data_IF_934880401101
#
_entry.id   IF_934880401101
#
_cell.length_a   1.000
_cell.length_b   1.000
_cell.length_c   1.000
_cell.angle_alpha   90.00
_cell.angle_beta   90.00
_cell.angle_gamma   90.00
#
_symmetry.space_group_name_H-M   'P 1'
#
loop_
_entity.id
_entity.type
_entity.pdbx_description
1 polymer ?
#
# COMPACT_ATOMS: atom_id res chain seq x y z
N UNK A 1 -31.34 -83.48 22.73
CA UNK A 1 -30.66 -82.66 23.61
C UNK A 1 -29.68 -82.21 22.43
N UNK A 2 -30.42 -80.24 22.47
CA UNK A 2 -29.68 -79.33 22.31
C UNK A 2 -28.93 -78.64 22.25
N UNK A 3 -27.92 -78.68 21.38
CA UNK A 3 -26.41 -77.42 21.20
C UNK A 3 -26.66 -76.24 21.77
N UNK A 4 -25.67 -75.57 22.44
CA UNK A 4 -25.53 -74.46 22.84
C UNK A 4 -23.90 -73.93 22.66
N UNK A 5 -23.33 -73.11 21.73
CA UNK A 5 -22.23 -73.21 22.09
C UNK A 5 -22.43 -71.53 22.04
N UNK A 6 -21.67 -70.65 22.89
CA UNK A 6 -21.82 -69.44 23.17
C UNK A 6 -20.48 -68.68 22.31
N UNK A 7 -20.67 -67.94 20.97
CA UNK A 7 -20.08 -67.15 20.62
C UNK A 7 -20.55 -65.89 21.12
N UNK A 8 -19.00 -65.26 21.91
CA UNK A 8 -18.68 -63.67 21.75
C UNK A 8 -18.39 -63.16 20.62
N UNK A 9 -19.20 -62.26 20.83
CA UNK A 9 -18.80 -60.43 19.48
C UNK A 9 -18.01 -60.01 20.53
N UNK A 10 -17.06 -59.73 19.65
CA UNK A 10 -15.80 -58.54 20.25
C UNK A 10 -16.26 -57.29 19.12
N UNK A 11 -17.27 -56.45 19.85
CA UNK A 11 -17.35 -54.82 18.74
C UNK A 11 -15.88 -54.50 19.64
N UNK A 12 -16.00 -53.97 18.04
CA UNK A 12 -14.72 -53.05 17.73
C UNK A 12 -15.25 -51.62 17.07
N UNK A 13 -15.50 -50.96 18.10
CA UNK A 13 -15.94 -49.45 17.84
C UNK A 13 -14.32 -48.38 17.55
N UNK A 14 -14.34 -48.50 16.01
CA UNK A 14 -13.93 -47.83 14.89
C UNK A 14 -14.34 -46.20 15.35
N UNK A 15 -13.91 -45.30 16.46
CA UNK A 15 -14.05 -44.10 16.29
C UNK A 15 -13.18 -43.31 14.77
N UNK A 16 -14.11 -42.81 13.92
CA UNK A 16 -13.54 -42.20 12.75
C UNK A 16 -12.86 -40.97 13.30
N UNK A 17 -11.88 -40.60 13.73
CA UNK A 17 -11.63 -39.43 13.35
C UNK A 17 -11.01 -38.64 12.46
N UNK A 18 -12.10 -38.08 11.71
CA UNK A 18 -10.92 -37.34 10.66
C UNK A 18 -9.62 -36.82 10.54
N UNK A 19 -8.41 -37.73 10.02
CA UNK A 19 -7.09 -37.13 10.29
C UNK A 19 -7.59 -36.37 8.92
N UNK A 20 -7.58 -35.71 9.24
CA UNK A 20 -6.87 -34.33 7.62
C UNK A 20 -5.38 -34.81 7.46
N UNK A 21 -5.01 -35.36 5.97
CA UNK A 21 -3.95 -35.62 5.81
C UNK A 21 -2.86 -34.45 5.45
N UNK A 22 -1.86 -34.62 5.95
CA UNK A 22 -0.87 -33.16 6.16
C UNK A 22 -0.66 -33.03 4.47
N UNK A 23 -0.80 -33.88 3.29
CA UNK A 23 -0.48 -33.64 1.55
C UNK A 23 -1.92 -33.06 1.49
N UNK A 24 -3.12 -32.87 1.61
CA UNK A 24 -4.44 -32.04 1.64
C UNK A 24 -4.47 -31.01 2.10
N UNK A 25 -3.27 -30.62 2.90
CA UNK A 25 -3.57 -28.92 3.46
C UNK A 25 -2.47 -28.36 3.06
N UNK A 26 -1.25 -29.03 2.17
CA UNK A 26 -0.20 -28.61 1.73
C UNK A 26 -0.60 -28.36 0.14
N UNK A 27 -1.81 -28.96 -0.42
CA UNK A 27 -1.95 -28.86 -1.60
C UNK A 27 -3.08 -27.57 -1.51
N UNK A 28 -3.67 -27.19 -0.04
CA UNK A 28 -4.80 -26.02 -0.60
C UNK A 28 -3.87 -25.00 -0.36
N UNK A 29 -2.73 -24.76 0.83
CA UNK A 29 -1.91 -23.66 0.82
C UNK A 29 -1.45 -23.07 -0.82
N UNK A 30 -0.90 -24.29 -1.34
CA UNK A 30 -0.07 -24.10 -2.94
C UNK A 30 -1.19 -23.39 -3.68
N UNK A 31 -2.58 -23.76 -3.74
CA UNK A 31 -3.57 -23.12 -4.37
C UNK A 31 -4.02 -21.61 -3.97
N UNK A 32 -3.62 -21.72 -2.56
CA UNK A 32 -3.95 -19.98 -2.33
C UNK A 32 -2.53 -19.33 -2.43
N UNK A 33 -1.85 -19.72 -2.42
CA UNK A 33 -0.29 -19.17 -2.79
C UNK A 33 -0.53 -18.41 -3.87
N UNK A 34 -0.70 -19.62 -4.86
CA UNK A 34 -0.95 -19.50 -6.21
C UNK A 34 -2.08 -18.39 -6.76
N UNK A 35 -3.31 -18.03 -6.17
CA UNK A 35 -4.33 -17.16 -6.14
C UNK A 35 -3.00 -15.66 -6.01
N UNK A 36 -2.35 -15.69 -4.71
CA UNK A 36 -1.89 -14.06 -3.95
C UNK A 36 -0.78 -14.02 -5.59
N UNK A 37 -0.29 -15.11 -6.14
CA UNK A 37 0.99 -14.78 -7.21
C UNK A 37 0.32 -13.87 -8.38
N UNK A 38 -1.43 -13.92 -8.60
CA UNK A 38 -1.77 -13.89 -9.78
C UNK A 38 -2.04 -12.33 -9.78
N UNK A 39 -2.54 -11.96 -8.20
CA UNK A 39 -3.91 -11.22 -7.74
C UNK A 39 -2.96 -9.32 -8.14
N UNK A 40 -3.13 -8.81 -8.93
CA UNK A 40 -2.48 -7.24 -8.94
C UNK A 40 -2.86 -6.78 -7.60
N UNK A 41 -3.73 -6.78 -6.61
CA UNK A 41 -4.22 -6.05 -5.58
C UNK A 41 -3.57 -6.02 -4.86
N UNK A 42 -2.33 -7.34 -4.32
CA UNK A 42 -2.02 -7.52 -3.29
C UNK A 42 -0.56 -7.05 -2.96
N UNK A 43 0.20 -7.64 -3.99
CA UNK A 43 1.50 -7.12 -4.41
C UNK A 43 2.36 -5.53 -3.76
N UNK A 44 3.65 -5.52 -3.80
CA UNK A 44 3.92 -4.78 -3.11
C UNK A 44 4.91 -3.62 -4.20
N UNK A 45 4.53 -3.97 -5.94
CA UNK A 45 5.54 -3.65 -7.08
C UNK A 45 5.09 -2.12 -7.10
N UNK A 46 6.14 -1.35 -7.21
CA UNK A 46 5.76 0.22 -6.74
C UNK A 46 6.00 0.64 -6.01
N UNK A 47 6.46 -0.18 -4.75
CA UNK A 47 6.89 0.53 -3.45
C UNK A 47 8.20 1.07 -3.69
N UNK A 48 9.33 0.39 -4.70
CA UNK A 48 10.69 1.09 -4.86
C UNK A 48 10.39 1.98 -5.21
N UNK A 49 11.43 3.06 -5.36
CA UNK A 49 11.55 4.57 -6.36
C UNK A 49 12.19 4.04 -7.28
N UNK A 50 13.20 2.95 -7.32
CA UNK A 50 14.24 2.89 -8.23
C UNK A 50 15.74 3.99 -8.09
N UNK A 51 15.67 4.56 -7.00
CA UNK A 51 16.21 5.64 -6.77
C UNK A 51 15.91 7.27 -6.46
N UNK A 52 16.72 7.93 -6.01
CA UNK A 52 16.06 9.42 -5.93
C UNK A 52 15.13 9.84 -7.01
N UNK A 53 14.02 10.62 -6.54
CA UNK A 53 12.83 10.99 -7.06
C UNK A 53 12.32 12.38 -6.59
N UNK A 54 11.99 13.52 -7.98
CA UNK A 54 11.17 14.26 -7.83
C UNK A 54 10.23 14.11 -6.54
N UNK A 55 9.92 15.21 -6.12
CA UNK A 55 8.28 15.33 -4.81
C UNK A 55 7.27 14.99 -5.55
N UNK A 56 7.18 15.50 -6.82
CA UNK A 56 6.01 14.60 -7.19
C UNK A 56 6.58 14.63 -9.08
N UNK A 57 6.02 13.60 -9.54
CA UNK A 57 6.06 12.86 -10.65
C UNK A 57 5.16 12.01 -11.26
N UNK A 58 4.91 12.52 -12.63
CA UNK A 58 4.22 10.67 -13.48
C UNK A 58 5.26 9.99 -14.64
N UNK A 59 5.28 8.77 -14.18
CA UNK A 59 5.78 7.90 -15.25
C UNK A 59 5.19 6.94 -15.60
N UNK A 60 4.96 6.83 -17.03
CA UNK A 60 4.39 5.82 -18.09
C UNK A 60 2.80 5.16 -17.29
N UNK A 61 1.88 6.11 -16.77
CA UNK A 61 0.69 6.38 -16.68
C UNK A 61 -0.03 7.06 -18.17
N UNK A 62 -0.86 6.34 -18.22
CA UNK A 62 -2.03 7.14 -19.25
C UNK A 62 -1.92 7.83 -18.83
N UNK A 63 -1.94 9.08 -19.71
CA UNK A 63 -2.19 10.77 -19.73
C UNK A 63 -3.10 10.92 -20.22
N UNK A 64 -3.94 11.69 -19.89
CA UNK A 64 -5.18 12.79 -20.89
C UNK A 64 -3.77 14.01 -21.19
N UNK A 65 -3.85 14.47 -22.35
CA UNK A 65 -3.90 15.63 -22.76
C UNK A 65 -2.17 15.62 -22.68
N UNK A 66 -1.00 16.66 -23.29
CA UNK A 66 -0.05 17.62 -22.65
C UNK A 66 0.13 17.37 -21.33
N UNK A 67 1.05 16.87 -20.62
CA UNK A 67 1.14 16.55 -19.43
C UNK A 67 0.96 18.19 -18.78
N UNK A 68 0.02 18.29 -18.06
CA UNK A 68 0.14 19.52 -17.25
C UNK A 68 0.61 18.74 -15.70
N UNK A 69 1.76 18.85 -15.57
CA UNK A 69 2.57 18.33 -14.15
C UNK A 69 1.23 18.84 -13.09
N UNK A 70 1.10 18.96 -11.77
CA UNK A 70 0.44 19.90 -11.19
C UNK A 70 1.75 19.63 -10.78
N UNK A 71 2.22 20.86 -11.36
CA UNK A 71 3.39 21.26 -10.75
C UNK A 71 3.74 22.16 -9.84
N UNK A 72 5.02 21.46 -8.97
CA UNK A 72 5.07 21.43 -7.68
C UNK A 72 5.62 23.34 -7.54
N UNK A 73 5.11 23.86 -6.30
CA UNK A 73 5.33 25.16 -6.29
C UNK A 73 6.53 25.49 -5.88
N UNK A 74 7.29 25.69 -6.88
CA UNK A 74 8.90 25.87 -6.63
C UNK A 74 8.87 26.61 -5.13
N UNK A 75 9.33 26.03 -4.33
CA UNK A 75 10.37 26.79 -2.80
C UNK A 75 11.40 27.47 -3.94
N UNK A 76 11.58 28.20 -4.52
CA UNK A 76 12.64 29.08 -4.51
C UNK A 76 12.93 29.79 -3.26
N UNK A 77 13.88 29.54 -2.67
CA UNK A 77 13.82 29.89 -1.51
C UNK A 77 15.55 29.74 -0.20
N UNK A 78 15.58 28.20 -0.85
CA UNK A 78 16.97 27.88 -0.34
C UNK A 78 18.02 27.15 -1.28
N UNK A 79 19.61 27.55 -0.97
CA UNK A 79 20.30 27.31 -2.08
C UNK A 79 20.16 26.15 -2.81
N UNK A 80 19.27 25.19 -2.55
CA UNK A 80 19.41 23.51 -3.32
C UNK A 80 17.66 23.36 -2.99
N UNK A 81 17.65 22.17 -3.50
CA UNK A 81 16.32 21.05 -3.69
C UNK A 81 16.77 19.88 -3.24
N UNK A 82 15.72 19.44 -2.52
CA UNK A 82 16.12 18.11 -1.99
C UNK A 82 15.30 17.08 -3.16
N UNK A 83 15.98 15.67 -3.65
CA UNK A 83 15.10 14.81 -4.33
C UNK A 83 15.55 13.55 -2.99
N UNK A 84 14.41 12.75 -3.15
CA UNK A 84 14.78 11.51 -2.55
C UNK A 84 13.83 10.05 -2.79
N UNK A 85 14.67 8.97 -2.03
CA UNK A 85 13.62 7.46 -2.62
C UNK A 85 14.45 6.60 -2.15
N UNK A 86 13.67 5.30 -2.44
CA UNK A 86 14.77 3.87 -1.90
C UNK A 86 14.81 3.38 -3.20
N UNK A 87 16.19 2.30 -3.24
CA UNK A 87 16.38 1.55 -4.02
C UNK A 87 16.35 0.01 -3.37
N UNK A 88 15.31 -0.72 -4.01
CA UNK A 88 15.18 -2.08 -3.26
C UNK A 88 16.35 -2.41 -3.55
N UNK A 89 16.91 -3.37 -2.81
CA UNK A 89 18.50 -4.43 -2.80
C UNK A 89 17.71 -5.96 -2.67
N UNK A 90 16.23 -6.23 -1.19
CA UNK A 90 16.25 -7.78 -1.21
C UNK A 90 13.80 -7.00 -0.98
N UNK A 91 13.54 -8.48 -1.09
CA UNK A 91 12.18 -8.39 -0.87
C UNK A 91 11.82 -9.62 -0.33
N UNK A 92 11.45 -10.16 0.44
CA UNK A 92 10.95 -11.32 1.67
C UNK A 92 9.43 -11.38 1.31
N UNK A 93 8.82 -12.23 1.03
CA UNK A 93 6.99 -12.42 1.46
C UNK A 93 7.36 -13.62 2.47
N UNK A 94 6.51 -13.86 3.43
CA UNK A 94 6.43 -14.56 3.96
C UNK A 94 4.22 -14.63 3.96
N UNK A 95 3.78 -15.91 4.10
CA UNK A 95 2.18 -15.70 4.16
C UNK A 95 2.09 -17.13 5.07
N UNK A 96 1.01 -16.49 6.05
CA UNK A 96 0.36 -17.83 7.33
C UNK A 96 -0.54 -18.26 7.29
N UNK A 97 -1.26 -19.17 7.27
CA UNK A 97 -2.66 -19.03 6.54
C UNK A 97 -3.71 -19.56 7.41
N UNK A 98 -4.75 -19.26 8.36
CA UNK A 98 -5.52 -20.02 8.93
C UNK A 98 -6.96 -20.41 7.77
N UNK A 99 -6.68 -21.69 8.05
CA UNK A 99 -7.67 -22.63 6.73
C UNK A 99 -8.37 -22.99 7.18
N UNK A 100 -10.05 -22.60 6.90
CA UNK A 100 -11.33 -23.31 7.48
C UNK A 100 -11.83 -24.40 6.44
N UNK A 101 -12.95 -24.76 6.75
CA UNK A 101 -14.20 -25.24 5.91
C UNK A 101 -14.13 -25.05 4.41
N UNK A 102 -14.80 -23.69 4.36
CA UNK A 102 -14.54 -22.99 3.40
C UNK A 102 -14.52 -21.46 3.14
N UNK A 103 -13.78 -20.68 4.28
CA UNK A 103 -13.16 -19.50 4.49
C UNK A 103 -11.54 -20.19 4.51
N UNK A 104 -10.48 -19.33 4.02
CA UNK A 104 -9.09 -19.20 4.80
C UNK A 104 -8.78 -17.94 4.76
N UNK A 105 -7.91 -17.50 5.63
CA UNK A 105 -7.25 -16.06 5.64
C UNK A 105 -5.54 -16.21 5.63
N UNK A 106 -4.94 -15.59 4.62
CA UNK A 106 -3.76 -15.55 5.12
C UNK A 106 -3.40 -14.10 5.15
N UNK A 107 -2.32 -13.94 6.50
CA UNK A 107 -1.49 -13.26 6.77
C UNK A 107 -0.22 -12.96 6.29
N UNK A 108 0.13 -11.93 5.47
CA UNK A 108 1.00 -11.64 4.41
C UNK A 108 1.95 -10.95 4.92
N UNK A 109 3.07 -10.92 5.53
CA UNK A 109 4.22 -9.73 5.59
C UNK A 109 5.68 -10.15 4.26
N UNK A 110 5.55 -8.42 4.30
CA UNK A 110 6.84 -8.55 3.31
C UNK A 110 7.79 -7.70 4.23
N UNK A 111 8.84 -7.77 4.17
CA UNK A 111 10.14 -7.25 4.57
C UNK A 111 10.85 -6.73 3.32
N UNK A 112 11.07 -5.63 3.27
CA UNK A 112 12.12 -4.87 2.12
C UNK A 112 13.02 -4.30 2.59
N UNK A 113 14.22 -4.79 1.79
CA UNK A 113 15.37 -4.36 2.60
C UNK A 113 16.40 -3.41 1.76
N UNK A 114 16.68 -2.33 1.89
CA UNK A 114 17.44 -1.24 0.54
C UNK A 114 18.31 -0.75 1.01
N UNK A 115 18.36 0.54 0.31
CA UNK A 115 18.68 2.10 0.62
C UNK A 115 17.93 3.19 0.46
N UNK A 116 17.33 3.93 1.31
CA UNK A 116 17.32 5.03 0.79
C UNK A 116 17.98 6.40 0.47
N UNK A 117 18.00 6.88 -0.31
CA UNK A 117 18.66 8.30 -0.77
C UNK A 117 18.45 8.88 -0.55
N UNK A 118 18.58 10.34 -0.04
CA UNK A 118 18.39 11.72 0.02
C UNK A 118 20.00 12.69 -0.78
N UNK A 119 19.03 13.23 -2.43
CA UNK A 119 19.95 13.91 -2.69
C UNK A 119 19.84 15.69 -2.44
N UNK A 120 20.74 16.54 -2.52
CA UNK A 120 20.44 17.82 -2.46
C UNK A 120 21.29 18.46 -3.69
N UNK A 121 20.35 19.08 -4.69
CA UNK A 121 20.81 19.40 -5.51
C UNK A 121 20.73 21.21 -5.45
N UNK A 122 22.15 21.53 -6.54
CA UNK A 122 22.02 22.90 -6.19
C UNK A 122 21.43 23.96 -7.41
N UNK A 123 21.18 25.07 -7.08
CA UNK A 123 20.48 25.98 -8.67
C UNK A 123 21.02 25.59 -9.82
N UNK A 124 21.96 24.75 -9.90
CA UNK A 124 23.20 24.51 -10.96
C UNK A 124 22.80 23.00 -12.15
N UNK A 125 21.41 22.56 -10.77
CA UNK A 125 21.26 21.18 -11.28
C UNK A 125 22.17 20.28 -10.58
N UNK A 126 23.37 20.69 -10.23
CA UNK A 126 24.70 19.57 -9.40
C UNK A 126 23.87 18.93 -8.28
N UNK A 127 24.47 17.92 -7.91
CA UNK A 127 24.71 17.19 -6.30
C UNK A 127 25.48 17.82 -5.63
N UNK A 128 25.29 18.11 -3.94
CA UNK A 128 25.88 18.76 -3.19
C UNK A 128 26.28 17.72 -2.55
N UNK A 129 27.53 17.15 -2.50
CA UNK A 129 27.80 15.91 -2.18
C UNK A 129 27.97 15.67 -0.31
N UNK A 130 28.04 16.81 0.08
CA UNK A 130 28.12 17.31 1.52
C UNK A 130 26.51 16.96 2.18
N UNK A 131 25.72 17.08 1.50
CA UNK A 131 24.54 16.98 1.99
C UNK A 131 23.63 16.15 1.55
N UNK A 132 24.33 15.41 0.81
CA UNK A 132 23.77 14.34 -0.06
C UNK A 132 23.94 13.03 0.76
N UNK A 133 23.56 11.99 0.84
CA UNK A 133 23.51 10.45 1.43
C UNK A 133 22.65 9.26 1.13
N UNK A 134 23.22 8.31 1.21
CA UNK A 134 22.55 6.73 1.76
C UNK A 134 22.52 6.27 2.97
N UNK A 135 21.72 5.66 3.09
CA UNK A 135 21.56 4.69 4.04
C UNK A 135 20.62 3.33 3.55
N UNK A 136 20.99 2.49 5.06
CA UNK A 136 20.51 1.48 4.97
C UNK A 136 18.86 1.61 5.14
N UNK A 137 18.21 0.28 5.27
CA UNK A 137 16.58 0.34 5.53
C UNK A 137 16.37 -1.01 5.38
N UNK A 138 15.38 -1.05 6.24
CA UNK A 138 14.51 -2.63 6.72
C UNK A 138 12.93 -1.53 6.63
N UNK A 139 11.60 -2.19 5.74
CA UNK A 139 10.40 -1.68 6.03
C UNK A 139 9.83 -3.01 6.09
N UNK A 140 8.86 -3.36 7.41
CA UNK A 140 7.76 -4.60 7.18
C UNK A 140 6.29 -4.02 6.73
N UNK A 141 5.39 -4.44 6.22
CA UNK A 141 4.72 -4.30 5.90
C UNK A 141 3.59 -5.64 6.14
N UNK A 142 2.66 -5.75 6.39
CA UNK A 142 1.08 -6.38 6.49
C UNK A 142 -0.05 -6.41 5.99
N UNK A 143 -0.20 -7.47 5.67
CA UNK A 143 -1.97 -7.25 5.32
C UNK A 143 -2.72 -8.40 4.85
N UNK A 144 -3.85 -8.67 5.43
CA UNK A 144 -4.89 -10.05 5.70
C UNK A 144 -5.56 -9.83 4.13
N UNK A 145 -5.75 -11.37 3.44
CA UNK A 145 -6.53 -11.60 2.43
C UNK A 145 -7.37 -12.80 2.62
N UNK A 146 -8.42 -12.67 2.22
CA UNK A 146 -9.38 -13.45 2.48
C UNK A 146 -9.89 -14.58 1.52
N UNK A 147 -9.72 -15.84 1.64
CA UNK A 147 -10.11 -16.88 0.66
C UNK A 147 -11.40 -17.26 0.74
N UNK A 148 -12.38 -17.72 -0.38
CA UNK A 148 -13.61 -18.33 -0.11
C UNK A 148 -13.74 -19.40 -1.25
N UNK A 149 -14.58 -20.42 -1.02
CA UNK A 149 -14.90 -21.40 -1.65
C UNK A 149 -15.90 -21.10 -2.73
N UNK A 150 -15.65 -21.22 -3.89
CA UNK A 150 -17.12 -21.13 -4.55
C UNK A 150 -17.24 -22.40 -5.53
N UNK A 151 -19.02 -22.42 -5.39
CA UNK A 151 -19.14 -23.97 -6.70
C UNK A 151 -18.62 -24.10 -7.71
N UNK A 152 -17.96 -24.88 -8.11
CA UNK A 152 -17.47 -25.01 -9.36
C UNK A 152 -17.63 -26.12 -10.00
N UNK A 153 -18.41 -26.42 -10.69
CA UNK A 153 -19.08 -28.06 -11.47
C UNK A 153 -18.10 -28.47 -12.38
N UNK A 154 -17.40 -27.89 -12.85
CA UNK A 154 -16.02 -28.03 -14.10
C UNK A 154 -14.97 -28.19 -12.87
N UNK A 155 -14.84 -27.88 -11.82
CA UNK A 155 -13.28 -28.51 -11.26
C UNK A 155 -14.15 -29.98 -10.49
N UNK A 156 -12.70 -31.19 -10.75
CA UNK A 156 -12.79 -31.95 -10.10
C UNK A 156 -13.56 -32.20 -8.51
N UNK A 157 -13.05 -31.62 -7.99
CA UNK A 157 -13.69 -31.26 -6.14
C UNK A 157 -15.26 -30.69 -6.30
N UNK A 158 -15.62 -30.17 -7.43
CA UNK A 158 -16.79 -29.45 -7.25
C UNK A 158 -16.83 -27.90 -6.67
N UNK A 159 -15.46 -27.46 -6.16
CA UNK A 159 -15.26 -25.81 -6.12
C UNK A 159 -13.95 -25.64 -6.61
N UNK A 160 -13.85 -24.35 -6.44
CA UNK A 160 -12.71 -23.72 -6.49
C UNK A 160 -12.57 -22.96 -5.57
N UNK A 161 -11.14 -21.94 -5.23
CA UNK A 161 -10.74 -20.88 -4.13
C UNK A 161 -10.67 -19.84 -4.89
N UNK A 162 -11.31 -18.83 -4.70
CA UNK A 162 -10.99 -17.68 -4.74
C UNK A 162 -10.64 -16.44 -3.90
N UNK A 163 -9.73 -15.37 -4.09
CA UNK A 163 -9.97 -14.27 -3.17
C UNK A 163 -11.33 -13.17 -3.20
N UNK A 164 -11.60 -13.29 -1.84
CA UNK A 164 -12.74 -12.52 -1.91
C UNK A 164 -12.98 -11.16 -1.28
N UNK A 165 -11.47 -10.42 -0.24
CA UNK A 165 -11.59 -9.15 0.31
C UNK A 165 -9.89 -9.43 0.59
N UNK A 166 -9.06 -8.45 0.73
CA UNK A 166 -8.53 -8.07 1.04
C UNK A 166 -8.21 -6.91 2.31
N UNK A 167 -7.24 -6.46 3.15
CA UNK A 167 -7.09 -5.62 3.80
C UNK A 167 -6.14 -4.44 3.05
N UNK A 168 -6.60 -3.34 3.63
CA UNK A 168 -5.10 -2.48 3.21
C UNK A 168 -3.54 -2.96 3.63
N UNK A 169 -2.78 -2.76 2.77
CA UNK A 169 -1.65 -3.40 3.49
C UNK A 169 -0.60 -1.79 4.42
N UNK A 170 -0.19 -2.41 5.96
CA UNK A 170 -0.01 -1.20 7.08
C UNK A 170 0.92 -1.65 7.45
N UNK A 171 2.04 -0.67 7.78
CA UNK A 171 3.54 -1.20 8.00
C UNK A 171 4.78 0.24 7.94
N UNK A 172 5.60 0.00 7.79
CA UNK A 172 6.88 1.24 8.13
C UNK A 172 8.03 0.41 8.87
N UNK A 173 9.00 1.90 9.22
CA UNK A 173 10.38 1.36 10.07
C UNK A 173 9.79 2.46 10.98
N UNK A 174 10.33 2.38 12.36
CA UNK A 174 10.69 2.75 13.34
C UNK A 174 9.22 3.35 13.98
N UNK A 175 9.15 4.26 14.86
CA UNK A 175 8.02 4.52 15.69
C UNK A 175 7.64 6.08 15.88
N UNK A 176 8.32 6.81 15.60
CA UNK A 176 8.10 8.40 15.54
C UNK A 176 7.52 8.68 14.41
N UNK A 177 6.91 8.51 13.53
CA UNK A 177 5.68 9.28 12.43
C UNK A 177 4.64 8.18 12.25
N UNK A 178 3.55 7.99 12.34
CA UNK A 178 2.19 7.23 12.32
C UNK A 178 1.34 8.17 11.62
N UNK A 179 0.63 7.74 10.52
CA UNK A 179 -0.68 7.66 9.76
C UNK A 179 -1.46 7.35 10.59
N UNK A 180 -2.92 8.37 10.71
CA UNK A 180 -4.04 8.11 11.94
C UNK A 180 -5.23 8.16 10.61
N UNK A 181 -5.23 8.58 9.95
CA UNK A 181 -6.39 8.80 8.60
C UNK A 181 -6.04 9.40 7.39
N UNK A 182 -6.80 9.04 6.66
CA UNK A 182 -6.53 8.97 5.22
C UNK A 182 -8.29 9.04 4.51
N UNK A 183 -7.86 10.08 3.82
CA UNK A 183 -9.26 10.18 3.10
C UNK A 183 -9.11 11.10 2.05
N UNK A 184 -9.99 10.68 0.45
CA UNK A 184 -10.04 11.32 -0.53
C UNK A 184 -11.23 12.00 -0.48
N UNK A 185 -10.87 13.16 -1.97
CA UNK A 185 -12.33 14.08 -2.18
C UNK A 185 -12.52 13.79 -3.60
N UNK A 186 -13.81 14.02 -4.34
CA UNK A 186 -13.67 14.75 -5.48
C UNK A 186 -13.70 16.19 -5.52
N UNK A 187 -12.99 16.74 -6.47
CA UNK A 187 -12.69 18.13 -6.58
C UNK A 187 -14.16 18.53 -8.02
N UNK A 188 -14.64 19.77 -7.92
CA UNK A 188 -15.52 20.49 -8.68
C UNK A 188 -14.70 20.93 -10.06
N UNK A 189 -15.35 21.03 -11.09
CA UNK A 189 -14.72 21.81 -12.06
C UNK A 189 -13.53 22.83 -11.65
N UNK A 190 -14.48 23.54 -10.94
CA UNK A 190 -13.52 24.99 -10.18
C UNK A 190 -12.52 24.60 -9.36
N UNK A 191 -11.92 23.37 -9.29
CA UNK A 191 -11.13 22.56 -7.90
C UNK A 191 -11.27 22.75 -6.82
N UNK A 192 -12.72 23.01 -6.35
CA UNK A 192 -13.39 23.18 -5.11
C UNK A 192 -13.07 21.47 -4.41
N UNK A 193 -13.01 21.51 -3.08
CA UNK A 193 -13.42 19.94 -2.59
C UNK A 193 -14.93 20.07 -2.75
N UNK A 194 -15.21 18.79 -3.03
CA UNK A 194 -16.81 18.41 -3.34
C UNK A 194 -17.06 17.41 -2.08
N UNK A 195 -17.60 15.74 -2.72
CA UNK A 195 -17.93 14.60 -1.78
C UNK A 195 -16.55 14.40 -1.42
N UNK A 196 -16.72 13.36 0.08
CA UNK A 196 -16.20 12.95 0.44
C UNK A 196 -15.96 11.09 -0.45
N UNK A 197 -14.81 10.35 -0.99
CA UNK A 197 -15.32 9.22 -2.00
C UNK A 197 -14.50 8.35 -0.76
N UNK A 198 -13.81 8.20 -0.13
CA UNK A 198 -13.38 7.29 0.67
C UNK A 198 -12.45 7.49 1.71
N UNK A 199 -12.69 6.95 2.94
CA UNK A 199 -12.26 6.99 4.39
C UNK A 199 -11.96 6.27 4.78
N UNK A 200 -10.01 6.01 5.76
CA UNK A 200 -9.27 4.92 6.32
C UNK A 200 -8.99 6.04 7.56
N UNK A 201 -8.94 4.71 8.64
CA UNK A 201 -8.56 5.25 10.16
C UNK A 201 -7.71 4.16 10.74
N UNK A 202 -6.21 4.36 11.30
CA UNK A 202 -5.90 3.39 11.77
C UNK A 202 -6.02 2.30 12.86
N UNK A 203 -7.44 2.45 13.32
CA UNK A 203 -7.45 1.63 14.59
C UNK A 203 -8.61 0.54 13.70
N UNK A 204 -8.92 0.54 12.80
CA UNK A 204 -9.47 -0.41 12.00
C UNK A 204 -8.89 -1.30 10.45
N UNK A 205 -7.47 -0.43 10.56
CA UNK A 205 -6.90 -0.69 9.10
C UNK A 205 -6.67 -1.86 8.37
N UNK A 206 -6.18 -2.26 9.48
CA UNK A 206 -5.26 -4.23 9.67
C UNK A 206 -6.79 -5.07 9.53
N UNK A 207 -7.49 -4.75 9.65
CA UNK A 207 -9.03 -5.48 10.07
C UNK A 207 -10.14 -5.12 8.82
N UNK A 208 -10.31 -3.92 8.41
CA UNK A 208 -10.67 -3.79 7.52
C UNK A 208 -10.67 -4.51 6.35
N UNK A 209 -11.44 -5.49 5.45
CA UNK A 209 -11.88 -6.23 4.49
C UNK A 209 -12.48 -5.46 3.31
N UNK A 210 -11.83 -4.90 2.48
CA UNK A 210 -12.46 -4.65 1.31
C UNK A 210 -12.44 -5.77 0.23
N UNK A 211 -13.74 -5.84 -0.16
CA UNK A 211 -14.12 -6.88 -1.70
C UNK A 211 -13.11 -6.79 -2.43
N UNK A 212 -13.15 -7.21 -3.12
CA UNK A 212 -11.85 -7.73 -4.31
C UNK A 212 -12.61 -7.58 -5.37
N UNK A 213 -13.73 -7.15 -5.16
CA UNK A 213 -14.20 -6.83 -6.78
C UNK A 213 -14.72 -5.26 -6.52
N UNK A 214 -15.16 -4.84 -5.50
CA UNK A 214 -15.47 -3.93 -5.25
C UNK A 214 -14.99 -3.06 -4.40
N UNK A 215 -13.35 -3.30 -5.17
CA UNK A 215 -12.37 -2.06 -4.75
C UNK A 215 -12.46 -1.02 -4.97
N UNK A 216 -12.40 0.13 -3.86
CA UNK A 216 -12.47 1.98 -4.37
C UNK A 216 -12.36 2.13 -5.87
N UNK A 217 -12.69 2.87 -6.19
CA UNK A 217 -13.05 3.01 -8.08
C UNK A 217 -12.85 4.54 -7.84
N UNK A 218 -11.70 4.85 -8.82
CA UNK A 218 -11.58 6.10 -9.27
C UNK A 218 -11.94 6.58 -11.13
N UNK A 219 -12.81 7.53 -11.10
CA UNK A 219 -12.98 7.71 -12.34
C UNK A 219 -11.30 8.17 -13.11
N UNK A 220 -11.24 7.78 -14.01
CA UNK A 220 -9.92 8.09 -15.14
C UNK A 220 -10.19 9.28 -15.22
N UNK A 221 -8.90 9.73 -15.38
CA UNK A 221 -8.86 11.66 -15.57
C UNK A 221 -9.35 12.67 -14.84
N UNK A 222 -10.35 12.22 -13.71
CA UNK A 222 -10.58 12.93 -12.62
C UNK A 222 -9.82 13.45 -11.77
N UNK A 223 -10.18 14.67 -11.12
CA UNK A 223 -8.98 15.33 -10.13
C UNK A 223 -9.14 14.58 -8.73
N UNK A 224 -8.63 14.63 -7.79
CA UNK A 224 -9.15 14.33 -6.68
C UNK A 224 -7.97 14.84 -5.09
N UNK A 225 -8.58 15.07 -3.93
CA UNK A 225 -7.49 15.70 -3.32
C UNK A 225 -7.19 14.24 -2.32
N UNK A 226 -6.33 13.76 -1.48
CA UNK A 226 -5.92 13.32 -0.51
C UNK A 226 -5.62 14.47 0.68
N UNK A 227 -6.22 13.73 1.72
CA UNK A 227 -6.07 14.37 3.21
C UNK A 227 -5.37 13.28 3.60
N UNK A 228 -4.18 13.43 4.76
CA UNK A 228 -3.49 12.57 5.75
C UNK A 228 -3.06 13.23 6.83
N UNK A 229 -3.45 12.33 7.71
CA UNK A 229 -3.41 13.18 9.28
C UNK A 229 -2.00 12.42 9.78
N UNK A 230 -1.22 12.84 10.32
CA UNK A 230 -0.36 12.03 11.14
C UNK A 230 -0.16 12.93 12.43
N UNK A 231 0.82 11.79 13.42
CA UNK A 231 1.28 11.81 14.40
C UNK A 231 2.65 11.80 14.54
N UNK A 232 3.35 13.39 14.84
CA UNK A 232 4.78 12.87 14.97
C UNK A 232 5.52 12.85 15.98
N UNK A 233 5.97 11.97 16.70
CA UNK A 233 6.76 11.70 18.23
C UNK A 233 7.76 12.26 18.40
N UNK A 234 8.02 13.94 18.49
CA UNK A 234 9.29 14.61 18.48
C UNK A 234 9.67 15.36 17.36
N UNK A 235 9.10 15.83 16.39
CA UNK A 235 9.68 16.70 15.29
C UNK A 235 11.25 17.13 15.86
N UNK A 236 12.15 16.77 15.43
CA UNK A 236 13.80 17.23 15.67
C UNK A 236 14.27 18.70 14.36
N UNK A 237 13.39 18.48 13.22
CA UNK A 237 13.92 19.24 12.19
C UNK A 237 12.27 19.32 11.42
N UNK A 238 12.62 20.62 10.96
CA UNK A 238 11.52 21.23 9.97
C UNK A 238 12.15 22.20 8.74
N UNK A 239 12.02 22.01 7.58
CA UNK A 239 12.22 22.33 6.58
C UNK A 239 12.23 23.95 5.82
N UNK A 240 11.23 24.75 6.87
CA UNK A 240 11.03 26.17 6.78
C UNK A 240 9.99 26.53 7.73
N UNK A 241 9.26 27.39 7.72
CA UNK A 241 8.74 28.48 9.02
C UNK A 241 7.41 27.26 9.27
N UNK A 242 6.62 26.72 7.89
CA UNK A 242 5.92 25.83 8.71
C UNK A 242 5.84 25.86 9.77
N UNK A 243 6.93 24.60 10.24
CA UNK A 243 7.38 23.82 11.56
C UNK A 243 6.73 22.87 11.51
N UNK A 244 6.36 22.45 10.48
CA UNK A 244 5.77 20.56 9.81
C UNK A 244 7.36 19.73 9.93
N UNK A 245 7.20 18.71 10.70
CA UNK A 245 8.62 17.82 11.02
C UNK A 245 8.85 16.06 9.94
N UNK A 246 7.76 16.83 9.07
CA UNK A 246 7.04 15.22 8.21
C UNK A 246 7.38 15.65 7.29
N UNK A 247 7.45 14.40 6.44
CA UNK A 247 6.62 14.71 4.86
C UNK A 247 6.03 13.67 4.46
N UNK A 248 4.60 13.95 3.80
CA UNK A 248 3.51 12.55 3.55
C UNK A 248 3.15 12.70 1.87
N UNK A 249 3.84 11.46 1.68
CA UNK A 249 3.48 11.52 -0.16
C UNK A 249 2.59 10.29 -0.40
N UNK A 250 1.80 10.85 -1.23
CA UNK A 250 0.95 9.85 -2.37
C UNK A 250 1.24 9.26 -3.35
N UNK A 251 2.23 7.90 -3.33
CA UNK A 251 2.94 7.16 -4.15
C UNK A 251 1.37 6.11 -4.74
N UNK A 252 1.16 6.12 -6.12
CA UNK A 252 0.32 5.42 -6.59
C UNK A 252 0.37 4.97 -8.00
N UNK A 253 -0.30 3.59 -8.42
CA UNK A 253 0.50 3.17 -9.94
C UNK A 253 0.32 1.62 -9.73
N UNK A 254 0.89 1.21 -10.72
CA UNK A 254 0.96 -0.18 -10.78
C UNK A 254 2.51 -0.84 -10.15
N UNK A 255 3.54 -0.36 -10.30
CA UNK A 255 4.89 -0.83 -10.39
C UNK A 255 5.79 0.34 -11.22
N UNK A 256 7.25 0.69 -10.66
CA UNK A 256 8.16 1.38 -11.07
C UNK A 256 8.62 1.67 -11.92
N UNK A 257 7.81 1.32 -13.05
CA UNK A 257 7.38 2.04 -14.58
C UNK A 257 6.15 2.71 -14.91
N UNK A 258 5.19 2.17 -14.26
CA UNK A 258 4.00 3.10 -14.47
C UNK A 258 3.53 3.62 -12.62
N UNK A 259 4.12 4.60 -12.46
CA UNK A 259 3.73 5.23 -11.30
C UNK A 259 3.28 6.94 -11.19
N UNK A 260 3.22 7.20 -9.98
CA UNK A 260 3.32 8.82 -9.63
C UNK A 260 3.46 9.20 -8.73
N UNK A 261 3.86 10.23 -8.06
CA UNK A 261 4.47 10.72 -6.62
C UNK A 261 3.25 11.85 -6.92
N UNK A 262 2.90 12.26 -5.22
CA UNK A 262 2.51 13.45 -4.89
C UNK A 262 2.88 14.16 -3.75
N UNK A 263 3.41 14.90 -3.07
CA UNK A 263 3.73 15.29 -1.72
C UNK A 263 2.29 16.20 -1.28
N UNK A 264 2.20 15.98 -0.18
CA UNK A 264 0.62 16.27 0.49
C UNK A 264 1.28 17.30 1.92
N UNK A 265 1.01 18.44 1.32
CA UNK A 265 1.63 19.81 2.03
C UNK A 265 1.28 19.90 3.03
N UNK A 266 1.47 20.57 4.65
CA UNK A 266 0.45 20.70 5.37
C UNK A 266 1.21 22.10 5.94
N UNK A 267 0.69 23.34 5.58
CA UNK A 267 1.12 24.47 5.00
C UNK A 267 0.59 25.85 5.47
N UNK A 268 -1.29 25.43 5.36
CA UNK A 268 -2.43 26.48 5.66
C UNK A 268 -2.81 26.44 4.15
N UNK A 269 -2.45 26.55 3.16
CA UNK A 269 -2.55 26.80 1.60
C UNK A 269 -2.99 25.56 0.43
N UNK A 270 -3.95 26.13 -0.39
CA UNK A 270 -4.04 25.53 -1.44
C UNK A 270 -5.40 24.77 -0.85
N UNK A 271 -5.44 23.25 -0.70
CA UNK A 271 -6.64 22.49 -0.06
C UNK A 271 -5.83 21.85 1.02
N UNK A 272 -4.87 22.65 1.64
CA UNK A 272 -4.60 22.77 3.17
C UNK A 272 -5.23 23.98 3.77
N UNK A 273 -6.28 23.62 4.79
CA UNK A 273 -6.57 25.39 5.86
C UNK A 273 -6.19 25.71 7.07
N UNK A 274 -5.23 25.01 7.87
CA UNK A 274 -4.42 25.33 8.56
C UNK A 274 -2.90 24.91 8.63
N UNK A 275 -2.08 25.26 9.24
CA UNK A 275 -0.72 25.29 8.99
C UNK A 275 -0.13 24.42 10.60
N UNK A 276 -0.05 23.54 10.28
CA UNK A 276 1.16 22.80 10.96
C UNK A 276 -0.05 22.13 12.33
N UNK A 277 -1.01 21.95 12.03
CA UNK A 277 -2.24 20.39 12.53
C UNK A 277 -1.92 19.39 11.93
N UNK A 278 -0.87 18.83 11.33
CA UNK A 278 -0.45 17.30 11.07
C UNK A 278 -1.45 16.95 9.83
N UNK A 279 -2.06 17.54 9.18
CA UNK A 279 -3.48 17.13 8.29
C UNK A 279 -2.59 17.37 6.71
N UNK A 280 -1.92 16.70 6.18
CA UNK A 280 -1.26 16.99 4.80
C UNK A 280 -2.00 17.09 3.78
N UNK A 281 -1.99 17.58 2.94
CA UNK A 281 -3.16 17.76 1.60
C UNK A 281 -2.76 17.97 0.09
N UNK A 282 -3.12 17.26 -0.81
CA UNK A 282 -2.51 17.27 -1.78
C UNK A 282 -3.87 17.11 -3.22
N UNK A 283 -3.15 17.61 -4.09
CA UNK A 283 -4.10 17.35 -5.39
C UNK A 283 -3.00 16.07 -6.20
N UNK A 284 -4.52 14.97 -7.11
CA UNK A 284 -3.89 13.85 -7.47
C UNK A 284 -4.61 14.11 -8.49
N UNK A 285 -4.29 13.85 -9.90
CA UNK A 285 -5.22 13.46 -11.23
C UNK A 285 -4.97 12.10 -11.65
N UNK A 286 -6.17 11.37 -11.63
CA UNK A 286 -6.13 9.78 -11.52
C UNK A 286 -5.72 9.31 -12.67
N UNK A 287 -4.81 8.89 -13.34
CA UNK A 287 -3.98 8.40 -14.57
C UNK A 287 -5.71 7.30 -15.22
N UNK A 288 -5.43 6.93 -16.84
CA UNK A 288 -6.36 5.71 -17.27
C UNK A 288 -5.64 4.98 -16.87
N UNK A 289 -6.55 3.90 -17.29
CA UNK A 289 -6.53 1.86 -16.72
C UNK A 289 -5.87 1.00 -17.37
N UNK A 290 -4.78 1.86 -18.31
CA UNK A 290 -4.04 1.26 -19.42
C UNK A 290 -4.98 1.81 -21.21
N UNK A 291 -3.50 1.25 -21.64
CA UNK A 291 -4.22 1.76 -23.04
C UNK A 291 -4.83 0.31 -23.36
N UNK A 292 -6.35 0.83 -24.13
CA UNK A 292 -7.33 -0.02 -24.71
C UNK A 292 -8.07 -0.28 -23.43
N UNK A 293 -7.85 -0.26 -22.17
CA UNK A 293 -8.88 -1.11 -20.72
C UNK A 293 -9.57 0.12 -20.13
N UNK A 294 -10.90 -0.84 -20.44
CA UNK A 294 -11.89 -0.36 -19.72
C UNK A 294 -11.84 0.44 -18.30
N UNK A 295 -11.40 -0.77 -17.64
CA UNK A 295 -10.45 -0.70 -16.35
C UNK A 295 -9.43 -1.41 -15.85
N UNK A 296 -8.96 -0.76 -14.69
CA UNK A 296 -7.32 -1.31 -14.63
C UNK A 296 -7.37 -1.28 -12.62
N UNK A 297 -6.65 -2.29 -12.18
CA UNK A 297 -5.92 -2.59 -10.60
C UNK A 297 -4.44 -1.90 -10.70
N UNK A 298 -5.09 -0.97 -9.41
CA UNK A 298 -3.85 -0.26 -9.26
C UNK A 298 -3.30 -0.34 -7.64
N UNK A 299 -2.20 0.10 -6.78
CA UNK A 299 -2.39 0.30 -5.50
C UNK A 299 -1.32 1.95 -5.42
N UNK A 300 -2.39 2.14 -4.26
CA UNK A 300 -1.56 3.85 -3.47
C UNK A 300 -0.26 3.12 -2.26
N UNK A 301 0.58 3.77 -1.98
CA UNK A 301 1.59 3.88 -0.94
C UNK A 301 1.56 4.90 -0.16
N UNK A 302 0.05 5.73 0.75
CA UNK A 302 0.57 6.67 1.22
C UNK A 302 1.84 6.56 2.29
N UNK A 303 3.01 7.72 2.68
CA UNK A 303 4.05 7.10 2.57
C UNK A 303 3.92 8.73 4.09
N UNK A 304 4.24 8.62 5.36
CA UNK A 304 4.80 9.43 6.31
C UNK A 304 6.04 9.07 6.76
N UNK A 305 6.86 10.33 6.63
CA UNK A 305 8.70 10.14 6.78
C UNK A 305 9.09 11.25 7.46
N UNK A 306 9.82 10.90 8.72
CA UNK A 306 10.09 12.09 9.83
C UNK A 306 11.32 12.63 8.91
N UNK A 307 11.39 13.82 8.73
CA UNK A 307 12.54 15.14 8.62
C UNK A 307 14.14 13.80 8.94
N UNK A 308 13.95 13.93 10.11
CA UNK A 308 15.27 13.73 10.24
C UNK A 308 15.69 12.20 9.48
N UNK A 309 14.50 11.33 8.49
CA UNK A 309 15.33 10.07 8.14
C UNK A 309 15.70 11.06 6.65
N UNK A 310 15.20 12.00 6.37
CA UNK A 310 15.61 12.89 4.84
C UNK A 310 17.03 13.38 5.14
N UNK A 311 17.04 14.18 6.34
CA UNK A 311 18.35 15.14 6.33
C UNK A 311 19.34 15.08 7.07
N UNK A 312 19.28 13.99 7.73
CA UNK A 312 20.32 13.14 8.83
C UNK A 312 21.06 11.77 8.70
N UNK A 313 22.05 12.21 7.76
CA UNK A 313 22.86 10.66 7.20
C UNK A 313 22.79 9.57 8.33
N UNK A 314 23.18 9.84 9.78
CA UNK A 314 23.46 8.87 10.79
C UNK A 314 22.08 8.77 11.21
N UNK A 315 21.09 9.34 11.15
CA UNK A 315 19.48 9.63 11.39
C UNK A 315 19.04 8.07 11.18
N UNK A 316 18.29 7.54 12.13
CA UNK A 316 17.19 6.26 12.05
C UNK A 316 16.25 6.83 10.59
N UNK A 317 15.70 5.62 10.18
CA UNK A 317 14.48 5.01 8.72
C UNK A 317 13.25 5.37 9.80
N UNK A 318 12.47 6.36 10.00
CA UNK A 318 11.43 6.34 10.41
C UNK A 318 10.13 6.39 9.68
N UNK A 319 9.37 5.62 8.92
CA UNK A 319 8.55 5.97 8.57
C UNK A 319 7.10 5.02 8.49
N UNK A 320 5.93 5.51 8.41
CA UNK A 320 4.97 5.09 8.49
C UNK A 320 4.11 4.76 6.98
N UNK A 321 3.51 3.94 6.50
CA UNK A 321 3.04 3.07 4.75
C UNK A 321 1.84 2.89 4.98
N UNK A 322 0.88 3.54 4.91
CA UNK A 322 -0.40 2.84 3.84
C UNK A 322 -0.30 2.50 2.31
N UNK A 323 -0.75 1.35 2.12
CA UNK A 323 -1.33 1.00 0.92
C UNK A 323 -2.49 0.23 0.71
N UNK A 324 -3.64 1.44 0.00
CA UNK A 324 -4.52 0.91 -0.36
C UNK A 324 -4.96 0.65 -1.75
N UNK A 325 -5.40 -0.62 -2.20
CA UNK A 325 -5.82 -1.11 -3.49
C UNK A 325 -7.11 -0.55 -3.85
N UNK A 326 -6.92 0.09 -5.59
CA UNK A 326 -8.04 0.30 -5.97
C UNK A 326 -8.41 0.01 -7.71
N UNK A 327 -9.31 0.86 -8.03
CA UNK A 327 -9.52 0.27 -9.31
C UNK A 327 -9.46 1.84 -10.46
N UNK A 328 -8.74 1.92 -11.19
CA UNK A 328 -9.42 2.96 -12.12
C UNK A 328 -10.74 2.20 -13.08
N UNK A 329 -11.44 2.84 -13.60
CA UNK A 329 -12.34 3.27 -14.58
C UNK A 329 -12.68 3.91 -15.43
N UNK A 330 -13.18 3.97 -16.87
CA UNK A 330 -13.31 4.69 -18.13
C UNK A 330 -14.96 5.12 -17.87
N UNK A 331 -15.57 5.97 -17.83
CA UNK A 331 -16.52 6.83 -17.69
C UNK A 331 -17.45 6.08 -19.01
#
# INVERSE_FOLDING_TARGET
MKKNIIATSLSIFLINGCMDSPSAVEDIESILLALLDKDEAVGVDGFDSGGDMDLDHDIGLETEGMTRTFSDTLSFGEGYRLRFGRQLIDRERTVEFETGQDTAIGLITHTVNGEFIAIAIDTNQNEIDSLSFSKEFTTVLNRKVRFIKVDDPASPDGYRWKIDALTPMVGGSGDKVTLVDLSFYSLTDNLEVDELLYSFSSDELGDLYIDRESLPVFTSFSRVVAYANVINNGPEYTTDSTGVGEWVFLNYGRNREERGRRHLRDSGLFFDQAMNDNIHSGGMRVHGPGPGQVRGVFRTFIEAVDLATILVSNGGYNTNVWSIPYRVERP
#
